data_IF_645431788855
#
_entry.id   IF_645431788855
#
_cell.length_a   1.000
_cell.length_b   1.000
_cell.length_c   1.000
_cell.angle_alpha   90.00
_cell.angle_beta   90.00
_cell.angle_gamma   90.00
#
_symmetry.space_group_name_H-M   'P 1'
#
loop_
_entity.id
_entity.type
_entity.pdbx_description
1 polymer ?
#
# COMPACT_ATOMS: atom_id res chain seq x y z
N UNK A 1 -6.04 -18.58 24.61
CA UNK A 1 -4.73 -17.80 23.89
C UNK A 1 -5.26 -17.64 22.00
N UNK A 2 -6.20 -19.00 21.88
CA UNK A 2 -6.28 -19.34 20.30
C UNK A 2 -6.81 -18.49 19.69
N UNK A 3 -7.28 -17.68 19.87
CA UNK A 3 -8.22 -16.45 18.71
C UNK A 3 -7.54 -15.39 18.44
N UNK A 4 -6.11 -14.95 18.78
CA UNK A 4 -5.41 -13.97 18.61
C UNK A 4 -4.97 -13.44 17.44
N UNK A 5 -4.97 -14.37 16.20
CA UNK A 5 -4.87 -14.74 14.94
C UNK A 5 -6.02 -14.60 14.12
N UNK A 6 -7.05 -13.47 14.13
CA UNK A 6 -8.22 -13.84 13.08
C UNK A 6 -7.68 -13.37 11.85
N UNK A 7 -7.49 -14.09 10.67
CA UNK A 7 -7.57 -13.84 9.03
C UNK A 7 -8.69 -13.40 8.36
N UNK A 8 -8.95 -12.19 8.22
CA UNK A 8 -10.27 -11.75 7.87
C UNK A 8 -10.05 -12.40 5.98
N UNK A 9 -11.10 -12.65 5.64
CA UNK A 9 -11.73 -12.80 4.13
C UNK A 9 -11.07 -11.67 3.09
N UNK A 10 -10.53 -11.36 2.28
CA UNK A 10 -10.73 -10.57 1.66
C UNK A 10 -11.64 -10.22 0.73
N UNK A 11 -12.31 -8.82 0.81
CA UNK A 11 -13.61 -8.55 0.37
C UNK A 11 -13.73 -8.14 -1.06
N UNK A 12 -12.68 -8.54 -2.13
CA UNK A 12 -12.86 -7.93 -3.23
C UNK A 12 -11.60 -9.00 -4.25
N UNK A 13 -11.92 -9.96 -5.15
CA UNK A 13 -11.49 -10.76 -5.67
C UNK A 13 -11.46 -10.64 -7.13
N UNK A 14 -11.90 -9.75 -7.73
CA UNK A 14 -12.05 -9.22 -8.92
C UNK A 14 -11.60 -7.78 -9.04
N UNK A 15 -10.71 -7.69 -10.52
CA UNK A 15 -10.38 -6.26 -11.00
C UNK A 15 -10.69 -6.56 -12.77
N UNK A 16 -11.20 -5.02 -12.58
CA UNK A 16 -11.58 -4.88 -14.35
C UNK A 16 -10.61 -5.10 -14.79
N UNK A 17 -9.53 -3.90 -14.66
CA UNK A 17 -7.97 -3.94 -15.14
C UNK A 17 -7.35 -3.56 -13.93
N UNK A 18 -5.51 -3.35 -14.90
CA UNK A 18 -4.74 -3.67 -13.81
C UNK A 18 -4.83 -1.73 -13.59
N UNK A 19 -5.21 -0.93 -14.21
CA UNK A 19 -5.48 0.41 -13.30
C UNK A 19 -5.97 0.19 -12.01
N UNK A 20 -7.44 0.24 -12.06
CA UNK A 20 -8.08 -0.18 -10.60
C UNK A 20 -7.60 -1.37 -9.76
N UNK A 21 -6.47 -2.68 -9.92
CA UNK A 21 -6.29 -3.13 -8.95
C UNK A 21 -5.06 -2.33 -8.73
N UNK A 22 -4.21 -1.43 -9.70
CA UNK A 22 -2.53 -0.66 -8.70
C UNK A 22 -3.54 0.74 -7.81
N UNK A 23 -4.92 1.34 -8.53
CA UNK A 23 -5.66 2.12 -7.55
C UNK A 23 -5.94 1.28 -6.25
N UNK A 24 -6.59 0.45 -6.05
CA UNK A 24 -6.81 0.13 -5.04
C UNK A 24 -5.34 -0.41 -4.24
N UNK A 25 -4.38 -1.14 -4.70
CA UNK A 25 -3.04 -1.36 -3.90
C UNK A 25 -2.53 -0.42 -3.36
N UNK A 26 -2.67 1.06 -3.85
CA UNK A 26 -2.47 2.17 -3.49
C UNK A 26 -3.34 2.46 -2.07
N UNK A 27 -4.46 2.58 -2.44
CA UNK A 27 -5.87 3.00 -1.22
C UNK A 27 -5.38 1.95 -0.20
N UNK A 28 -4.92 1.08 -0.38
CA UNK A 28 -5.07 -0.38 0.97
C UNK A 28 -3.37 0.32 1.72
N UNK A 29 -2.38 0.81 0.64
CA UNK A 29 -1.31 1.06 1.43
C UNK A 29 -1.37 2.46 1.75
N UNK A 30 -2.20 3.16 1.59
CA UNK A 30 -2.70 4.41 2.43
C UNK A 30 -2.91 3.47 3.98
N UNK A 31 -3.98 3.13 3.55
CA UNK A 31 -4.68 2.61 4.93
C UNK A 31 -3.62 2.14 5.95
N UNK A 32 -3.04 0.85 5.18
CA UNK A 32 -1.44 0.68 6.40
C UNK A 32 -0.70 1.41 6.98
N UNK A 33 -0.41 2.82 6.03
CA UNK A 33 0.57 3.90 6.56
C UNK A 33 -0.17 4.58 7.47
N UNK A 34 -1.57 4.78 7.43
CA UNK A 34 -2.40 5.52 8.18
C UNK A 34 -2.66 4.94 9.67
N UNK A 35 -2.32 3.04 9.33
CA UNK A 35 -2.31 2.61 10.73
C UNK A 35 -1.31 2.40 11.20
N UNK A 36 -0.09 2.43 10.56
CA UNK A 36 1.61 2.78 11.30
C UNK A 36 1.47 3.77 12.47
N UNK A 37 1.37 4.66 11.67
CA UNK A 37 1.14 6.20 12.39
C UNK A 37 0.35 5.87 13.44
N UNK A 38 -0.79 5.30 13.75
CA UNK A 38 -1.23 5.52 14.70
C UNK A 38 -0.85 4.67 15.61
N UNK A 39 -0.38 3.42 15.10
CA UNK A 39 0.52 2.76 16.63
C UNK A 39 1.63 3.73 16.95
N UNK A 40 2.31 4.03 16.06
CA UNK A 40 3.59 5.02 16.64
C UNK A 40 2.88 6.26 17.47
N UNK A 41 1.41 6.65 17.27
CA UNK A 41 1.18 7.81 18.21
C UNK A 41 1.11 6.97 19.44
N UNK A 42 0.38 5.81 19.58
CA UNK A 42 0.25 4.86 20.77
C UNK A 42 1.74 4.52 21.40
N UNK A 43 2.52 4.14 20.66
CA UNK A 43 3.78 3.79 21.45
C UNK A 43 4.45 4.99 22.05
N UNK A 44 4.30 6.22 21.63
CA UNK A 44 4.94 7.33 22.03
C UNK A 44 4.34 8.24 23.33
N UNK A 45 2.65 7.50 23.75
CA UNK A 45 2.34 8.10 24.69
C UNK A 45 2.32 7.26 25.78
N UNK A 46 1.88 8.57 26.90
CA UNK A 46 2.57 8.20 28.54
C UNK A 46 1.66 7.44 29.02
N UNK A 47 1.98 6.36 30.14
CA UNK A 47 3.05 6.82 31.09
C UNK A 47 4.09 5.80 30.20
N UNK A 48 4.48 5.44 29.36
CA UNK A 48 5.37 4.48 28.87
C UNK A 48 5.95 4.94 27.44
N UNK A 49 6.79 5.80 26.77
CA UNK A 49 7.39 5.74 25.62
C UNK A 49 8.40 4.92 25.13
N UNK A 50 7.77 3.83 24.45
CA UNK A 50 8.71 2.62 23.55
C UNK A 50 9.92 3.32 22.55
N UNK A 51 10.44 3.90 23.13
CA UNK A 51 11.20 4.62 21.56
C UNK A 51 11.93 4.16 20.75
N UNK A 52 12.24 3.21 20.92
CA UNK A 52 13.24 1.61 20.23
C UNK A 52 12.15 1.03 19.13
N UNK A 53 10.67 1.14 19.50
CA UNK A 53 9.65 0.68 18.63
C UNK A 53 9.48 1.69 17.83
N UNK A 54 9.33 3.01 18.13
CA UNK A 54 8.94 4.43 17.14
C UNK A 54 10.34 4.31 16.34
N UNK A 55 11.33 3.97 16.86
CA UNK A 55 12.62 4.23 15.83
C UNK A 55 12.21 3.34 14.62
N UNK A 56 11.81 1.73 15.02
CA UNK A 56 11.82 0.80 13.78
C UNK A 56 10.98 0.97 13.30
N UNK A 57 9.46 1.40 13.65
CA UNK A 57 8.36 1.66 12.99
C UNK A 57 8.59 2.83 11.30
N UNK A 58 9.13 3.78 12.42
CA UNK A 58 9.54 5.34 11.48
C UNK A 58 10.53 4.82 10.41
N UNK A 59 11.80 3.89 10.78
CA UNK A 59 12.73 3.90 9.92
C UNK A 59 12.91 3.17 9.05
N UNK A 60 12.08 2.24 9.29
CA UNK A 60 12.26 0.67 8.46
C UNK A 60 10.68 0.87 7.80
N UNK A 61 9.26 0.60 8.37
CA UNK A 61 8.18 0.31 7.92
C UNK A 61 7.53 1.68 7.04
N UNK A 62 8.24 2.90 7.90
CA UNK A 62 7.01 4.10 7.34
C UNK A 62 7.93 4.23 5.69
N UNK A 63 9.20 4.41 5.87
CA UNK A 63 10.32 4.95 4.95
C UNK A 63 9.57 3.42 3.36
N UNK A 64 9.55 2.52 3.92
CA UNK A 64 9.18 1.29 2.68
C UNK A 64 7.81 1.82 2.60
N UNK A 65 6.71 2.02 3.04
CA UNK A 65 5.58 2.48 2.72
C UNK A 65 5.46 3.83 1.75
N UNK A 66 6.29 4.67 2.03
CA UNK A 66 6.23 5.71 1.04
C UNK A 66 6.94 5.60 -0.13
N UNK A 67 8.10 5.57 -0.12
CA UNK A 67 8.69 4.28 -1.07
C UNK A 67 7.17 3.31 -2.17
N UNK A 68 7.15 2.37 -1.94
CA UNK A 68 5.71 1.84 -2.32
C UNK A 68 4.75 2.63 -2.70
N UNK A 69 4.53 3.92 -1.97
CA UNK A 69 3.03 4.14 -2.65
C UNK A 69 3.47 5.24 -3.86
N UNK A 70 4.75 5.45 -3.68
CA UNK A 70 5.24 6.13 -4.92
C UNK A 70 5.84 5.43 -6.29
N UNK A 71 5.81 4.00 -6.09
CA UNK A 71 6.26 3.19 -7.09
C UNK A 71 4.58 2.88 -7.49
N UNK A 72 3.77 2.65 -6.91
CA UNK A 72 2.40 2.22 -6.97
C UNK A 72 1.59 3.35 -7.77
N UNK A 73 2.19 4.92 -7.52
CA UNK A 73 1.32 6.06 -7.94
C UNK A 73 1.91 6.36 -9.51
N UNK A 74 3.21 5.88 -9.22
CA UNK A 74 4.08 5.80 -11.01
C UNK A 74 3.53 5.11 -12.09
N UNK A 75 3.54 3.78 -11.33
CA UNK A 75 3.10 2.50 -12.58
C UNK A 75 0.77 2.55 -12.85
N UNK A 76 0.49 3.64 -11.71
CA UNK A 76 -0.95 3.71 -12.34
C UNK A 76 -0.89 4.94 -13.08
N UNK A 77 0.26 5.99 -13.00
CA UNK A 77 -0.25 7.22 -13.79
C UNK A 77 0.41 6.37 -15.38
N UNK A 78 1.17 5.43 -15.35
CA UNK A 78 2.27 5.63 -16.56
C UNK A 78 1.18 4.19 -17.34
N UNK A 79 0.19 3.59 -16.52
CA UNK A 79 -0.61 2.56 -16.93
C UNK A 79 -1.38 3.54 -17.54
N UNK A 80 -2.37 4.13 -17.18
CA UNK A 80 -3.55 4.90 -17.55
C UNK A 80 -3.61 5.90 -18.66
N UNK A 81 -1.61 6.76 -18.65
CA UNK A 81 -1.11 7.21 -20.17
C UNK A 81 -1.42 6.19 -21.19
N UNK A 82 -1.26 5.03 -20.91
CA UNK A 82 -1.16 3.40 -21.95
C UNK A 82 -1.61 3.36 -22.64
N UNK A 83 -2.90 3.46 -21.53
CA UNK A 83 -4.41 2.65 -21.72
C UNK A 83 -5.23 3.79 -22.51
N UNK A 84 -5.04 5.04 -22.36
CA UNK A 84 -5.47 6.47 -22.96
C UNK A 84 -5.31 6.57 -24.03
N UNK A 85 -3.56 5.57 -24.83
CA UNK A 85 -3.05 6.06 -25.94
C UNK A 85 -3.52 4.75 -27.07
N UNK A 86 -3.63 3.80 -26.55
CA UNK A 86 -3.36 2.54 -26.97
C UNK A 86 -4.31 1.44 -26.91
N UNK A 87 -5.66 1.85 -25.34
CA UNK A 87 -6.65 1.22 -25.22
C UNK A 87 -6.11 -0.15 -24.54
N UNK A 88 -6.75 -1.37 -24.76
CA UNK A 88 -6.65 -2.87 -24.08
C UNK A 88 -4.93 -2.95 -24.12
N UNK A 89 -4.44 -2.82 -25.63
CA UNK A 89 -2.84 -3.36 -25.64
C UNK A 89 -2.36 -2.19 -25.07
N UNK A 90 -2.42 -0.78 -24.00
CA UNK A 90 -1.83 -0.32 -23.68
C UNK A 90 -1.19 -1.28 -22.01
N UNK A 91 -1.97 -1.77 -21.48
CA UNK A 91 -2.28 -2.87 -20.41
C UNK A 91 -1.47 -4.01 -20.69
N UNK A 92 -0.80 -4.30 -21.90
CA UNK A 92 -0.20 -5.36 -22.19
C UNK A 92 0.73 -5.48 -22.57
N UNK A 93 0.52 -4.05 -23.13
CA UNK A 93 2.92 -3.63 -23.11
C UNK A 93 3.10 -2.99 -21.76
N UNK A 94 2.12 -2.64 -21.03
CA UNK A 94 2.90 -2.70 -19.68
C UNK A 94 3.35 -3.70 -19.10
N UNK A 95 1.97 -4.34 -19.01
CA UNK A 95 2.81 -5.94 -18.15
C UNK A 95 4.18 -6.79 -18.68
N UNK A 96 4.85 -6.19 -20.23
CA UNK A 96 5.69 -6.43 -20.20
C UNK A 96 6.70 -6.16 -20.40
N UNK A 97 6.85 -4.55 -19.19
CA UNK A 97 7.86 -3.81 -18.92
C UNK A 97 8.14 -3.46 -17.49
N UNK A 98 7.38 -4.57 -16.52
CA UNK A 98 6.86 -4.60 -15.63
C UNK A 98 7.73 -4.81 -14.36
#
# INVERSE_FOLDING_TARGET
VSDLINVPTVAKQEWTDGASALSDALDLEIKVTKSIRKLIQTCESKPYNHYHLVDYLTGVYLEEQLHGQRELAGKLTTLKKMMDSNGELGEFLFDKTL
#
